data_IF_048867553930
#
_entry.id   IF_048867553930
#
_cell.length_a   1.000
_cell.length_b   1.000
_cell.length_c   1.000
_cell.angle_alpha   90.00
_cell.angle_beta   90.00
_cell.angle_gamma   90.00
#
_symmetry.space_group_name_H-M   'P 1'
#
loop_
_entity.id
_entity.type
_entity.pdbx_description
1 polymer ?
#
# COMPACT_ATOMS: atom_id res chain seq x y z
N UNK A 1 -32.36 -24.81 71.84
CA UNK A 1 -31.57 -23.85 71.32
C UNK A 1 -30.53 -24.04 70.39
N UNK A 2 -30.33 -24.17 68.96
CA UNK A 2 -29.17 -24.27 68.37
C UNK A 2 -29.55 -24.13 66.57
N UNK A 3 -29.16 -23.01 66.22
CA UNK A 3 -28.57 -23.66 64.90
C UNK A 3 -29.16 -24.43 63.37
N UNK A 4 -30.12 -22.81 63.11
CA UNK A 4 -29.72 -22.91 61.23
C UNK A 4 -29.32 -21.88 60.86
N UNK A 5 -28.67 -21.61 60.76
CA UNK A 5 -28.22 -19.64 59.40
C UNK A 5 -26.67 -20.17 59.02
N UNK A 6 -27.19 -20.67 57.26
CA UNK A 6 -26.67 -21.54 56.33
C UNK A 6 -27.38 -21.21 54.99
N UNK A 7 -27.87 -20.12 54.60
CA UNK A 7 -28.26 -20.02 53.24
C UNK A 7 -27.77 -18.21 52.95
N UNK A 8 -26.41 -17.86 53.14
CA UNK A 8 -26.33 -16.35 52.71
C UNK A 8 -25.15 -15.98 52.11
N UNK A 9 -23.95 -17.25 51.91
CA UNK A 9 -22.68 -16.72 51.11
C UNK A 9 -22.30 -17.56 49.94
N UNK A 10 -22.84 -18.08 49.26
CA UNK A 10 -22.56 -18.72 48.42
C UNK A 10 -23.59 -18.40 46.98
N UNK A 11 -24.81 -17.98 46.94
CA UNK A 11 -25.12 -17.24 45.81
C UNK A 11 -24.71 -15.59 45.53
N UNK A 12 -24.11 -15.41 46.72
CA UNK A 12 -23.31 -14.21 46.46
C UNK A 12 -22.26 -13.97 45.97
N UNK A 13 -21.52 -14.83 46.39
CA UNK A 13 -20.09 -15.12 45.61
C UNK A 13 -20.22 -15.68 44.11
N UNK A 14 -21.58 -16.08 43.61
CA UNK A 14 -21.47 -16.21 42.06
C UNK A 14 -22.35 -15.13 41.65
N UNK A 15 -22.66 -14.45 42.00
CA UNK A 15 -23.02 -13.48 41.60
C UNK A 15 -22.75 -12.10 40.70
N UNK A 16 -21.84 -12.04 42.18
CA UNK A 16 -20.54 -11.36 42.23
C UNK A 16 -19.62 -11.70 41.39
N UNK A 17 -18.99 -12.73 41.32
CA UNK A 17 -18.49 -13.50 40.41
C UNK A 17 -19.04 -13.08 38.79
N UNK A 18 -19.86 -13.23 38.49
CA UNK A 18 -20.51 -13.14 37.46
C UNK A 18 -20.81 -11.57 36.74
N UNK A 19 -20.60 -10.95 37.54
CA UNK A 19 -20.72 -9.42 37.10
C UNK A 19 -19.46 -8.93 37.29
N UNK A 20 -18.35 -9.64 37.69
CA UNK A 20 -16.77 -9.07 37.16
C UNK A 20 -16.62 -10.01 35.29
N UNK A 21 -16.92 -11.00 35.29
CA UNK A 21 -16.79 -11.56 33.85
C UNK A 21 -17.72 -10.66 32.70
N UNK A 22 -18.63 -10.31 33.16
CA UNK A 22 -20.00 -9.45 32.43
C UNK A 22 -18.91 -8.20 32.49
N UNK A 23 -18.24 -7.41 33.41
CA UNK A 23 -17.78 -6.00 33.16
C UNK A 23 -16.47 -6.33 32.49
N UNK A 24 -15.75 -7.65 32.67
CA UNK A 24 -14.63 -7.88 31.69
C UNK A 24 -14.66 -8.45 30.54
N UNK A 25 -15.92 -8.62 29.77
CA UNK A 25 -17.09 -9.13 28.86
C UNK A 25 -17.00 -7.90 27.99
N UNK A 26 -17.64 -6.77 28.37
CA UNK A 26 -17.93 -5.51 28.18
C UNK A 26 -16.38 -4.85 27.89
N UNK A 27 -15.73 -4.78 28.86
CA UNK A 27 -14.63 -4.15 28.72
C UNK A 27 -13.11 -4.77 27.57
N UNK A 28 -13.87 -6.11 27.20
CA UNK A 28 -12.68 -6.45 26.00
C UNK A 28 -13.31 -6.32 24.69
N UNK A 29 -14.56 -6.12 24.79
CA UNK A 29 -15.51 -5.64 23.45
C UNK A 29 -15.41 -3.98 23.15
N UNK A 30 -14.51 -3.14 24.01
CA UNK A 30 -14.77 -2.29 24.02
C UNK A 30 -13.26 -1.53 23.34
N UNK A 31 -12.21 -2.49 23.66
CA UNK A 31 -10.97 -2.55 22.86
C UNK A 31 -10.75 -3.01 21.81
N UNK A 32 -11.41 -3.92 21.24
CA UNK A 32 -11.49 -4.38 19.61
C UNK A 32 -12.25 -3.54 18.76
N UNK A 33 -13.24 -2.78 19.64
CA UNK A 33 -13.53 -1.81 18.08
C UNK A 33 -12.94 -0.51 17.90
N UNK A 34 -12.01 -0.30 19.31
CA UNK A 34 -10.54 1.08 18.79
C UNK A 34 -9.75 0.72 17.89
N UNK A 35 -9.25 -0.86 18.05
CA UNK A 35 -8.13 -1.41 17.22
C UNK A 35 -8.34 -0.96 15.52
N UNK A 36 -9.85 -1.40 15.12
CA UNK A 36 -9.93 -1.07 13.61
C UNK A 36 -10.00 0.25 13.56
N UNK A 37 -10.12 1.37 13.74
CA UNK A 37 -10.46 2.63 13.86
C UNK A 37 -9.19 3.11 14.11
N UNK A 38 -7.80 2.56 14.77
CA UNK A 38 -6.34 2.71 14.57
C UNK A 38 -5.80 2.63 13.65
N UNK A 39 -5.85 1.28 12.64
CA UNK A 39 -5.26 0.35 11.64
C UNK A 39 -5.95 1.23 10.66
N UNK A 40 -6.94 1.64 10.32
CA UNK A 40 -7.01 2.61 9.38
C UNK A 40 -6.95 3.84 9.52
N UNK A 41 -6.81 4.48 10.37
CA UNK A 41 -5.65 5.73 10.46
C UNK A 41 -4.56 5.73 10.19
N UNK A 42 -3.91 4.73 10.89
CA UNK A 42 -2.22 4.50 10.31
C UNK A 42 -2.12 4.50 8.64
N UNK A 43 -2.84 3.92 8.25
CA UNK A 43 -2.81 3.87 6.84
C UNK A 43 -2.75 5.43 6.25
N UNK A 44 -3.08 5.98 7.00
CA UNK A 44 -3.57 7.73 6.21
C UNK A 44 -4.69 7.54 5.60
N UNK A 45 -5.12 6.82 4.98
CA UNK A 45 -6.13 6.80 3.99
C UNK A 45 -7.68 8.00 4.00
N UNK A 46 -7.40 8.44 5.44
CA UNK A 46 -8.83 9.33 5.86
C UNK A 46 -7.96 10.65 6.02
N UNK A 47 -6.91 10.89 5.64
CA UNK A 47 -5.66 12.26 5.57
C UNK A 47 -6.23 12.95 4.14
N UNK A 48 -6.65 14.56 4.00
CA UNK A 48 -6.67 15.46 3.03
C UNK A 48 -5.15 15.41 2.44
N UNK A 49 -4.46 15.77 3.26
CA UNK A 49 -2.94 16.35 2.37
C UNK A 49 -1.97 15.14 2.47
N UNK A 50 -0.76 14.95 1.88
CA UNK A 50 0.20 14.45 2.17
C UNK A 50 1.35 15.14 3.04
N UNK A 51 1.56 14.29 3.77
CA UNK A 51 3.03 14.35 4.71
C UNK A 51 3.99 14.27 3.57
N UNK A 52 4.99 15.49 2.80
CA UNK A 52 5.59 14.71 2.04
C UNK A 52 7.36 14.90 3.04
N UNK A 53 7.94 14.06 2.25
CA UNK A 53 9.68 14.06 3.07
C UNK A 53 10.34 15.20 2.08
N UNK A 54 10.76 15.90 2.54
CA UNK A 54 11.94 16.90 1.81
C UNK A 54 13.35 16.30 2.47
N UNK A 55 14.26 16.39 1.30
CA UNK A 55 15.77 15.58 1.17
C UNK A 55 16.41 16.88 0.77
N UNK A 56 17.57 16.81 1.35
CA UNK A 56 19.07 17.57 0.25
C UNK A 56 20.22 17.44 0.47
N UNK A 57 20.83 17.76 -0.37
CA UNK A 57 22.18 17.07 -0.55
C UNK A 57 22.93 18.27 -1.27
N UNK A 58 24.23 19.14 -0.50
CA UNK A 58 24.17 20.12 -1.55
C UNK A 58 23.15 21.33 -1.80
N UNK A 59 23.28 21.51 -3.22
CA UNK A 59 22.33 22.02 -4.14
C UNK A 59 21.41 21.06 -4.77
N UNK A 60 21.32 19.54 -4.43
CA UNK A 60 20.21 19.24 -4.91
C UNK A 60 19.33 19.08 -4.18
N UNK A 61 18.04 19.21 -3.74
CA UNK A 61 16.81 19.21 -3.18
C UNK A 61 15.70 18.16 -4.11
N UNK A 62 15.18 17.21 -3.27
CA UNK A 62 14.21 16.48 -3.49
C UNK A 62 13.29 16.11 -2.36
N UNK A 63 11.77 16.10 -3.06
CA UNK A 63 10.50 16.04 -2.59
C UNK A 63 9.79 14.50 -2.71
N UNK A 64 9.87 13.74 -1.86
CA UNK A 64 8.93 12.15 -1.59
C UNK A 64 7.66 13.14 -1.37
N UNK A 65 6.37 13.07 -2.30
CA UNK A 65 5.06 11.83 -1.85
C UNK A 65 4.75 11.38 -1.72
N UNK A 66 4.62 10.52 -0.59
CA UNK A 66 4.31 8.87 -0.37
C UNK A 66 2.85 8.84 -1.27
N UNK A 67 3.11 8.58 -1.66
CA UNK A 67 1.37 7.97 -2.53
C UNK A 67 0.80 6.39 -1.56
N UNK A 68 -0.52 6.62 -2.24
CA UNK A 68 -1.42 5.73 -1.35
C UNK A 68 -2.51 5.45 -2.63
N UNK A 69 -2.85 3.91 -3.03
CA UNK A 69 -3.84 3.24 -3.60
C UNK A 69 -4.93 3.66 -3.68
N UNK A 70 -5.17 4.16 -2.19
CA UNK A 70 -6.77 4.59 -1.87
C UNK A 70 -6.90 5.92 -0.96
N UNK A 71 -7.61 6.89 -0.94
CA UNK A 71 -7.75 7.98 -0.04
C UNK A 71 -9.08 8.45 -0.84
N UNK A 72 -8.87 9.76 0.15
CA UNK A 72 -10.20 10.80 0.08
C UNK A 72 -9.79 11.61 -1.53
N UNK A 73 -10.59 11.65 -2.34
CA UNK A 73 -10.39 13.07 -3.75
C UNK A 73 -9.73 14.19 -3.44
N UNK A 74 -9.63 14.55 -2.31
CA UNK A 74 -8.87 16.18 -1.65
C UNK A 74 -7.69 15.94 -1.56
N UNK A 75 -7.19 14.85 -1.03
CA UNK A 75 -6.07 13.97 -1.02
C UNK A 75 -5.38 14.18 -2.74
N UNK A 76 -5.75 13.65 -3.42
CA UNK A 76 -5.54 13.52 -4.97
C UNK A 76 -5.65 15.00 -5.41
N UNK A 77 -6.11 16.08 -5.18
CA UNK A 77 -6.35 17.12 -5.70
C UNK A 77 -5.19 18.13 -5.23
N UNK A 78 -5.04 18.03 -3.91
CA UNK A 78 -4.07 18.33 -3.21
C UNK A 78 -2.72 18.10 -3.38
N UNK A 79 -2.28 16.40 -4.06
CA UNK A 79 -1.41 16.05 -4.62
C UNK A 79 -0.79 16.97 -6.13
N UNK A 80 -2.14 16.92 -7.07
CA UNK A 80 -2.07 17.60 -8.25
C UNK A 80 -1.49 18.86 -8.07
N UNK A 81 -2.21 19.80 -7.26
CA UNK A 81 -1.82 21.29 -7.03
C UNK A 81 -0.27 21.30 -6.67
N UNK A 82 0.16 20.26 -5.62
CA UNK A 82 1.21 20.59 -5.53
C UNK A 82 2.36 19.99 -6.63
N UNK A 83 2.34 19.40 -7.71
CA UNK A 83 2.83 18.35 -8.17
C UNK A 83 3.02 19.70 -9.77
N UNK A 84 2.01 20.27 -9.94
CA UNK A 84 1.81 21.60 -10.92
C UNK A 84 2.88 22.69 -10.50
N UNK A 85 2.14 23.23 -9.14
CA UNK A 85 3.37 24.43 -8.40
C UNK A 85 5.34 23.84 -8.53
N UNK A 86 5.03 22.62 -8.04
CA UNK A 86 6.33 22.19 -8.29
C UNK A 86 7.27 21.90 -9.58
N UNK A 87 6.71 21.39 -10.93
CA UNK A 87 6.88 21.10 -12.03
C UNK A 87 7.63 22.86 -12.46
N UNK A 88 6.66 23.88 -11.96
CA UNK A 88 6.89 24.98 -12.43
C UNK A 88 8.46 25.70 -11.57
N UNK A 89 8.99 25.16 -11.04
CA UNK A 89 9.90 25.67 -9.76
C UNK A 89 10.94 24.75 -10.66
N UNK A 90 10.71 24.00 -11.42
CA UNK A 90 12.19 23.34 -12.27
C UNK A 90 12.28 21.65 -11.37
N UNK A 91 11.20 21.37 -10.97
CA UNK A 91 11.49 19.90 -10.14
C UNK A 91 11.27 18.74 -11.30
N UNK A 92 12.08 17.72 -11.58
CA UNK A 92 11.53 17.14 -12.60
C UNK A 92 10.82 15.85 -11.55
N UNK A 93 9.50 14.97 -12.56
CA UNK A 93 8.72 14.15 -11.43
C UNK A 93 9.42 12.76 -12.05
N UNK A 94 9.96 11.53 -11.19
CA UNK A 94 10.01 10.62 -10.98
C UNK A 94 8.85 9.85 -10.72
N UNK A 95 7.93 8.86 -11.06
CA UNK A 95 7.17 7.51 -10.76
C UNK A 95 6.88 6.46 -10.44
N UNK A 96 6.14 6.11 -10.05
CA UNK A 96 5.54 4.69 -9.78
C UNK A 96 5.21 4.23 -11.09
N UNK A 97 5.61 3.41 -11.90
CA UNK A 97 5.09 2.81 -12.87
C UNK A 97 5.50 1.03 -12.59
N UNK A 98 4.83 0.22 -12.75
CA UNK A 98 5.18 -1.58 -12.96
C UNK A 98 4.42 -1.86 -14.50
N UNK A 99 3.92 -1.50 -15.40
CA UNK A 99 3.94 -1.16 -16.41
C UNK A 99 4.42 -2.38 -17.10
N UNK A 100 3.80 -3.77 -17.97
CA UNK A 100 4.56 -4.54 -18.79
C UNK A 100 5.26 -3.73 -20.00
N UNK A 101 6.83 -3.89 -19.84
CA UNK A 101 7.43 -3.81 -21.56
C UNK A 101 7.45 -5.25 -21.90
N UNK A 102 5.93 -5.63 -23.10
CA UNK A 102 5.88 -6.78 -23.27
C UNK A 102 5.55 -6.66 -24.93
N UNK A 103 5.61 -7.58 -25.76
CA UNK A 103 5.48 -7.51 -27.43
C UNK A 103 4.18 -7.77 -28.04
N UNK A 104 3.72 -8.36 -26.83
CA UNK A 104 1.72 -8.56 -27.38
C UNK A 104 1.35 -8.78 -25.90
N UNK A 105 -0.43 -8.72 -26.28
CA UNK A 105 -1.05 -8.88 -25.42
C UNK A 105 -1.46 -10.43 -24.64
N UNK A 106 -0.76 -11.24 -25.61
CA UNK A 106 -0.70 -12.83 -24.91
C UNK A 106 0.47 -12.86 -24.16
N UNK A 107 1.64 -12.08 -24.39
CA UNK A 107 2.90 -12.18 -23.50
C UNK A 107 2.29 -11.11 -22.51
N UNK A 108 1.45 -10.94 -22.24
CA UNK A 108 0.76 -9.71 -20.81
C UNK A 108 -0.35 -10.77 -20.35
N UNK A 109 -1.19 -11.44 -20.99
CA UNK A 109 -1.98 -12.28 -20.14
C UNK A 109 -1.21 -13.51 -19.54
N UNK A 110 0.06 -14.14 -20.17
CA UNK A 110 0.65 -15.09 -19.56
C UNK A 110 1.40 -14.16 -18.12
N UNK A 111 2.09 -13.37 -18.37
CA UNK A 111 2.96 -12.38 -17.03
C UNK A 111 1.72 -11.99 -15.91
N UNK A 112 0.42 -11.97 -16.18
CA UNK A 112 -0.65 -11.48 -15.12
C UNK A 112 -1.21 -12.82 -14.78
N UNK A 113 -1.19 -14.36 -15.18
CA UNK A 113 -1.21 -15.38 -14.71
C UNK A 113 -0.43 -15.68 -14.16
N UNK A 114 0.75 -15.73 -14.20
CA UNK A 114 2.13 -15.90 -13.37
C UNK A 114 1.82 -15.44 -11.66
N UNK A 115 1.44 -14.15 -12.14
CA UNK A 115 1.72 -12.77 -10.83
C UNK A 115 0.46 -13.46 -10.32
N UNK A 116 -0.70 -13.59 -10.49
CA UNK A 116 -1.80 -13.84 -9.82
C UNK A 116 -1.35 -15.29 -9.11
N UNK A 117 -0.94 -16.20 -9.79
CA UNK A 117 -0.61 -17.59 -9.34
C UNK A 117 0.62 -17.04 -7.97
N UNK A 118 1.48 -16.23 -8.46
CA UNK A 118 2.45 -15.63 -6.84
C UNK A 118 1.85 -15.06 -5.74
N UNK A 119 0.67 -13.77 -6.27
CA UNK A 119 -0.16 -13.26 -5.31
C UNK A 119 -1.06 -13.48 -4.53
N UNK A 120 -1.90 -14.34 -5.45
CA UNK A 120 -3.55 -14.51 -5.18
C UNK A 120 -4.11 -13.92 -5.58
N UNK A 121 -4.37 -12.41 -6.09
CA UNK A 121 -4.85 -11.22 -6.09
C UNK A 121 -6.13 -11.67 -7.67
N UNK A 122 -6.80 -11.00 -7.29
CA UNK A 122 -7.49 -10.63 -8.82
C UNK A 122 -6.98 -9.43 -9.47
N UNK A 123 -6.87 -10.11 -10.80
CA UNK A 123 -6.27 -9.18 -11.54
C UNK A 123 -7.26 -8.24 -12.52
N UNK A 124 -7.19 -7.13 -12.81
CA UNK A 124 -7.60 -5.99 -13.07
C UNK A 124 -9.03 -5.86 -12.46
N UNK A 125 -9.19 -6.71 -11.45
CA UNK A 125 -10.48 -5.99 -10.25
C UNK A 125 -9.89 -4.41 -9.61
N UNK A 126 -9.48 -3.56 -10.16
CA UNK A 126 -9.20 -2.34 -9.71
C UNK A 126 -11.62 -2.32 -9.69
N UNK A 127 -11.77 -2.43 -8.30
CA UNK A 127 -13.55 -2.32 -7.42
C UNK A 127 -13.15 -0.72 -8.28
N UNK A 128 -14.02 -0.09 -8.94
CA UNK A 128 -13.49 1.10 -9.36
C UNK A 128 -14.43 2.29 -8.60
N UNK A 129 -13.85 2.18 -6.92
CA UNK A 129 -14.29 2.70 -6.13
C UNK A 129 -14.88 4.19 -6.19
N UNK A 130 -14.71 4.81 -7.54
CA UNK A 130 -15.11 6.08 -8.04
C UNK A 130 -16.66 6.27 -7.68
N UNK A 131 -17.63 5.31 -8.29
CA UNK A 131 -18.79 5.44 -7.57
C UNK A 131 -19.47 4.80 -6.62
N UNK A 132 -19.03 4.76 -4.91
CA UNK A 132 -19.25 4.46 -4.09
C UNK A 132 -19.27 5.33 -2.95
N UNK A 133 -19.93 6.03 -2.38
CA UNK A 133 -19.93 6.87 -1.11
C UNK A 133 -19.79 6.10 0.12
N UNK A 134 -20.06 4.84 0.10
CA UNK A 134 -20.02 3.51 1.05
C UNK A 134 -18.73 3.14 1.20
N UNK A 135 -17.77 4.25 2.15
CA UNK A 135 -16.62 3.59 2.93
C UNK A 135 -16.40 3.04 3.69
N UNK A 136 -17.63 2.14 4.49
CA UNK A 136 -17.67 1.34 5.14
C UNK A 136 -17.65 -0.61 4.35
N UNK A 137 -17.57 -0.30 2.83
CA UNK A 137 -17.39 -1.40 2.17
C UNK A 137 -16.00 -1.21 1.33
N UNK A 138 -15.49 -0.19 1.28
CA UNK A 138 -14.20 -0.23 1.09
C UNK A 138 -13.21 -0.21 1.57
N UNK A 139 -13.40 0.13 3.02
CA UNK A 139 -12.48 0.06 4.14
C UNK A 139 -12.46 -1.03 4.91
N UNK A 140 -13.63 -1.66 5.05
CA UNK A 140 -13.85 -2.78 5.80
C UNK A 140 -13.95 -2.47 6.91
N UNK A 141 -14.63 -1.09 7.66
CA UNK A 141 -14.76 -0.67 8.89
C UNK A 141 -16.12 0.04 8.72
N UNK A 142 -16.71 -0.55 9.46
CA UNK A 142 -18.04 0.30 9.66
C UNK A 142 -18.36 1.22 10.47
N UNK A 143 -17.20 1.67 11.42
CA UNK A 143 -17.39 3.17 12.01
C UNK A 143 -17.04 4.32 11.14
N UNK A 144 -16.37 3.85 10.02
CA UNK A 144 -16.45 5.11 8.97
C UNK A 144 -17.33 5.29 7.95
N UNK A 145 -18.72 4.73 8.52
CA UNK A 145 -20.15 4.74 7.09
C UNK A 145 -20.01 6.25 7.18
N UNK A 146 -20.39 7.32 6.18
CA UNK A 146 -20.96 8.42 5.73
C UNK A 146 -19.83 9.63 6.03
N UNK A 147 -18.42 9.65 6.27
CA UNK A 147 -17.40 10.31 6.37
C UNK A 147 -17.79 11.42 5.58
N UNK A 148 -18.35 11.46 4.67
CA UNK A 148 -18.50 12.33 3.40
C UNK A 148 -17.84 12.81 2.46
N UNK A 149 -16.73 12.02 2.67
CA UNK A 149 -15.78 12.26 1.12
C UNK A 149 -15.69 10.59 0.57
N UNK A 150 -15.82 10.92 -0.76
CA UNK A 150 -15.27 9.79 -1.25
C UNK A 150 -14.38 9.55 -1.33
N UNK A 151 -13.72 8.40 -1.00
CA UNK A 151 -12.79 7.36 -1.15
C UNK A 151 -12.45 6.74 -2.70
N UNK A 152 -11.38 7.45 -3.05
CA UNK A 152 -11.39 6.81 -4.24
C UNK A 152 -9.94 6.15 -4.82
N UNK A 153 -9.78 5.34 -5.75
CA UNK A 153 -8.70 4.73 -6.21
C UNK A 153 -7.73 5.89 -6.68
N UNK A 154 -5.87 5.76 -6.67
CA UNK A 154 -5.08 6.22 -7.36
C UNK A 154 -5.54 6.66 -8.31
N UNK A 155 -5.72 7.84 -9.07
CA UNK A 155 -5.62 8.48 -10.23
C UNK A 155 -4.33 7.75 -10.89
N UNK A 156 -4.73 7.66 -12.14
CA UNK A 156 -3.63 7.92 -13.48
C UNK A 156 -2.57 9.44 -13.25
N UNK A 157 -1.77 9.01 -13.70
CA UNK A 157 -0.46 10.07 -13.38
C UNK A 157 -0.87 11.43 -14.28
N UNK A 158 -1.96 11.26 -15.57
CA UNK A 158 -2.30 12.47 -15.99
C UNK A 158 -2.80 13.52 -15.25
N UNK A 159 -3.39 13.10 -14.16
CA UNK A 159 -4.68 13.58 -13.20
C UNK A 159 -3.78 14.48 -12.92
N UNK A 160 -1.91 14.14 -12.41
CA UNK A 160 -1.67 14.89 -11.06
C UNK A 160 -0.91 15.86 -11.98
N UNK A 161 -1.28 15.85 -13.80
CA UNK A 161 -0.31 16.85 -13.70
C UNK A 161 0.62 17.04 -14.86
N UNK A 162 1.44 15.48 -14.13
CA UNK A 162 2.99 15.15 -14.81
C UNK A 162 2.83 15.12 -16.12
N UNK A 163 4.30 16.35 -16.48
CA UNK A 163 4.50 16.16 -17.68
C UNK A 163 5.56 15.16 -18.05
N UNK A 164 5.25 14.64 -19.14
CA UNK A 164 5.49 13.27 -19.02
C UNK A 164 7.05 14.17 -20.14
N UNK A 165 6.88 14.54 -21.08
CA UNK A 165 8.05 15.24 -21.55
C UNK A 165 9.59 15.08 -20.95
N UNK A 166 9.23 15.17 -19.75
CA UNK A 166 10.72 15.64 -18.79
C UNK A 166 10.57 14.19 -17.81
N UNK A 167 9.69 13.80 -17.47
CA UNK A 167 9.07 12.47 -16.34
C UNK A 167 9.95 11.14 -16.40
N UNK A 168 10.47 10.95 -15.29
CA UNK A 168 11.22 9.54 -15.20
C UNK A 168 10.24 8.51 -14.65
N UNK A 169 10.26 7.33 -15.22
CA UNK A 169 9.89 6.05 -14.82
C UNK A 169 10.45 5.64 -13.77
N UNK A 170 10.70 5.96 -12.52
CA UNK A 170 11.28 5.58 -11.37
C UNK A 170 10.97 4.28 -10.94
N UNK A 171 10.85 3.09 -11.55
CA UNK A 171 10.19 1.73 -11.52
C UNK A 171 10.48 0.68 -12.01
N UNK A 172 10.80 -0.62 -11.46
CA UNK A 172 10.89 -1.97 -12.56
C UNK A 172 9.77 -2.54 -13.22
N UNK A 173 9.82 -2.74 -14.39
CA UNK A 173 8.39 -3.34 -15.20
C UNK A 173 7.98 -4.50 -14.28
N UNK A 174 6.77 -5.09 -14.47
CA UNK A 174 6.13 -6.27 -13.96
C UNK A 174 7.37 -7.47 -13.90
N UNK A 175 6.76 -7.57 -15.54
CA UNK A 175 7.84 -8.52 -16.28
C UNK A 175 9.03 -8.93 -16.07
N UNK A 176 9.81 -7.67 -15.64
CA UNK A 176 11.73 -8.14 -14.91
C UNK A 176 11.15 -8.41 -13.88
N UNK A 177 10.68 -8.50 -13.11
CA UNK A 177 10.67 -8.79 -11.47
C UNK A 177 9.77 -10.51 -11.72
N UNK A 178 9.27 -11.00 -12.64
CA UNK A 178 8.65 -11.59 -12.50
C UNK A 178 9.88 -12.83 -12.74
N UNK A 179 10.73 -12.40 -14.17
CA UNK A 179 11.58 -13.01 -14.61
C UNK A 179 12.89 -13.42 -14.00
N UNK A 180 13.44 -12.37 -13.33
CA UNK A 180 14.52 -12.40 -12.05
C UNK A 180 13.87 -12.89 -11.51
N UNK A 181 12.47 -13.43 -10.66
CA UNK A 181 11.67 -14.10 -9.53
C UNK A 181 11.75 -15.40 -10.19
N UNK A 182 11.96 -15.90 -11.49
CA UNK A 182 11.64 -17.10 -12.36
C UNK A 182 13.17 -17.29 -11.98
N UNK A 183 14.35 -16.81 -12.74
CA UNK A 183 15.47 -17.01 -12.72
C UNK A 183 16.00 -17.76 -11.19
N UNK A 184 15.63 -16.99 -10.15
CA UNK A 184 16.02 -17.26 -8.62
C UNK A 184 15.97 -18.37 -8.24
N UNK A 185 14.38 -18.70 -8.19
CA UNK A 185 13.59 -19.51 -7.74
C UNK A 185 12.95 -20.69 -8.53
N UNK A 186 13.21 -20.74 -9.65
CA UNK A 186 12.31 -21.63 -10.67
C UNK A 186 11.61 -21.05 -11.28
N UNK A 187 11.01 -21.37 -12.03
CA UNK A 187 9.44 -21.12 -12.83
C UNK A 187 8.26 -21.39 -12.13
N UNK A 188 7.39 -20.40 -12.79
CA UNK A 188 6.07 -20.37 -12.19
C UNK A 188 5.19 -21.21 -13.10
N UNK A 189 5.39 -22.59 -12.55
CA UNK A 189 4.03 -23.46 -13.75
C UNK A 189 2.91 -23.15 -13.11
N UNK A 190 1.88 -22.62 -14.48
CA UNK A 190 1.02 -22.50 -14.96
C UNK A 190 0.04 -23.51 -14.90
N UNK A 191 -0.70 -23.70 -14.18
CA UNK A 191 -1.76 -25.29 -14.81
C UNK A 191 -2.95 -24.95 -15.58
N UNK A 192 -3.65 -26.02 -15.71
CA UNK A 192 -5.29 -26.12 -16.35
C UNK A 192 -6.55 -25.10 -15.63
N UNK A 193 -5.90 -25.15 -14.19
CA UNK A 193 -6.52 -23.90 -13.23
C UNK A 193 -6.65 -22.86 -13.70
N UNK A 194 -5.20 -22.13 -13.99
CA UNK A 194 -4.81 -21.25 -13.75
C UNK A 194 -5.09 -20.72 -15.74
N UNK A 195 -5.40 -21.14 -16.59
CA UNK A 195 -5.73 -21.16 -17.68
C UNK A 195 -7.09 -21.00 -17.78
N UNK A 196 -7.92 -21.64 -17.30
CA UNK A 196 -9.50 -21.42 -16.71
C UNK A 196 -9.71 -20.52 -16.72
N UNK A 197 -9.32 -20.28 -15.09
CA UNK A 197 -9.97 -19.39 -14.47
C UNK A 197 -9.81 -18.12 -15.20
N UNK A 198 -10.84 -16.80 -15.74
CA UNK A 198 -10.55 -15.54 -15.84
C UNK A 198 -9.62 -14.82 -15.17
N UNK A 199 -8.86 -13.76 -15.65
CA UNK A 199 -8.22 -13.22 -14.79
C UNK A 199 -9.30 -12.14 -13.71
N UNK A 200 -10.25 -11.85 -14.28
CA UNK A 200 -11.25 -10.54 -13.46
C UNK A 200 -11.81 -11.39 -12.28
N UNK A 201 -12.19 -12.57 -12.28
CA UNK A 201 -12.68 -13.83 -11.28
C UNK A 201 -11.81 -13.70 -9.93
N UNK A 202 -12.49 -14.16 -8.69
CA UNK A 202 -11.53 -14.88 -7.37
C UNK A 202 -10.39 -16.22 -7.95
N UNK A 203 -9.21 -16.01 -7.59
CA UNK A 203 -8.72 -16.74 -7.68
C UNK A 203 -9.07 -17.82 -6.60
N UNK A 204 -9.04 -18.91 -7.24
CA UNK A 204 -9.63 -20.67 -6.78
C UNK A 204 -8.18 -21.85 -6.53
N UNK A 205 -7.42 -21.61 -7.86
CA UNK A 205 -6.82 -22.31 -7.88
C UNK A 205 -5.08 -22.19 -6.87
N UNK A 206 -4.64 -23.21 -7.07
CA UNK A 206 -3.60 -23.79 -6.27
C UNK A 206 -2.56 -22.45 -6.06
N UNK A 207 -2.39 -21.50 -5.18
CA UNK A 207 -1.42 -20.90 -5.07
C UNK A 207 0.47 -21.04 -4.97
N UNK A 208 1.33 -20.56 -5.42
CA UNK A 208 2.67 -20.88 -4.91
C UNK A 208 2.52 -21.13 -3.46
N UNK A 209 3.62 -21.97 -2.88
CA UNK A 209 4.45 -21.71 -1.93
C UNK A 209 4.61 -20.66 -1.17
N UNK A 210 3.56 -20.28 0.09
CA UNK A 210 3.44 -19.20 1.03
C UNK A 210 4.88 -18.26 1.20
N UNK A 211 6.24 -19.49 1.37
CA UNK A 211 7.74 -18.91 1.29
C UNK A 211 8.11 -18.02 -0.22
N UNK A 212 7.77 -18.59 -1.23
CA UNK A 212 7.59 -17.76 -2.17
C UNK A 212 6.91 -16.55 -2.52
N UNK A 213 5.65 -16.73 -2.46
CA UNK A 213 5.05 -15.46 -2.05
C UNK A 213 5.76 -14.48 -0.99
N UNK A 214 6.32 -14.65 0.22
CA UNK A 214 6.52 -14.12 1.08
C UNK A 214 8.30 -13.14 0.49
N UNK A 215 8.94 -13.91 -0.06
CA UNK A 215 10.22 -13.77 -1.23
C UNK A 215 9.91 -13.11 -2.14
N UNK A 216 9.03 -12.97 -2.98
CA UNK A 216 8.86 -12.03 -3.97
C UNK A 216 8.37 -10.67 -3.32
N UNK A 217 7.85 -10.72 -2.40
CA UNK A 217 6.64 -9.31 -1.55
C UNK A 217 8.02 -8.51 -0.98
N UNK A 218 9.26 -9.56 0.14
CA UNK A 218 9.93 -8.46 0.08
C UNK A 218 11.38 -8.03 -0.80
N UNK A 219 11.70 -8.65 -2.09
CA UNK A 219 12.78 -8.95 -1.69
C UNK A 219 12.52 -8.35 -3.75
N UNK A 220 11.62 -8.15 -4.15
CA UNK A 220 11.01 -7.59 -5.04
C UNK A 220 10.05 -6.57 -5.73
N UNK A 221 9.06 -7.06 -4.72
CA UNK A 221 8.06 -5.87 -4.14
C UNK A 221 8.76 -4.57 -4.20
N UNK A 222 9.67 -4.79 -2.95
CA UNK A 222 10.09 -4.02 -1.71
C UNK A 222 10.98 -3.56 -1.79
N UNK A 223 12.09 -4.57 -1.70
CA UNK A 223 13.91 -4.12 -1.74
C UNK A 223 14.27 -3.74 -3.02
N UNK A 224 14.23 -4.54 -4.20
CA UNK A 224 14.49 -4.05 -5.65
C UNK A 224 13.71 -2.57 -5.84
N UNK A 225 13.01 -2.50 -6.08
CA UNK A 225 12.11 -1.38 -6.38
C UNK A 225 12.64 -0.28 -5.42
N UNK A 226 12.59 -0.25 -4.20
CA UNK A 226 13.45 0.76 -3.20
C UNK A 226 14.91 1.26 -3.74
N UNK A 227 16.03 -0.27 -4.22
CA UNK A 227 16.95 -0.05 -4.66
C UNK A 227 16.80 0.92 -6.18
N UNK A 228 16.44 0.58 -6.83
CA UNK A 228 16.38 0.84 -8.19
C UNK A 228 15.73 2.34 -8.28
N UNK A 229 14.52 2.82 -7.61
CA UNK A 229 14.55 4.31 -7.01
C UNK A 229 16.09 4.93 -6.56
N UNK A 230 16.51 4.59 -5.51
CA UNK A 230 17.89 5.37 -5.09
C UNK A 230 18.65 5.63 -5.95
N UNK A 231 19.04 4.28 -6.75
CA UNK A 231 20.03 4.06 -7.70
C UNK A 231 19.51 5.65 -8.33
N UNK A 232 18.34 5.76 -9.35
CA UNK A 232 17.92 6.49 -10.20
C UNK A 232 18.27 7.97 -9.69
N UNK A 233 17.90 7.98 -8.68
CA UNK A 233 18.05 9.08 -7.45
C UNK A 233 19.35 9.75 -7.54
N UNK A 234 20.67 8.85 -7.30
CA UNK A 234 21.83 9.16 -6.90
C UNK A 234 22.19 9.88 -8.13
N UNK A 235 22.18 9.30 -9.13
CA UNK A 235 22.54 8.92 -10.28
C UNK A 235 21.92 10.07 -11.51
N UNK A 236 20.83 10.38 -10.95
CA UNK A 236 20.16 11.19 -11.67
C UNK A 236 21.21 12.88 -12.07
N UNK A 237 21.34 13.52 -12.87
CA UNK A 237 21.65 14.90 -13.17
C UNK A 237 20.54 16.27 -12.95
N UNK A 238 19.38 15.95 -12.85
CA UNK A 238 18.22 16.33 -12.09
C UNK A 238 18.77 17.04 -10.97
N UNK A 239 18.84 18.65 -10.40
CA UNK A 239 19.42 18.89 -9.13
C UNK A 239 18.02 18.83 -8.57
N UNK A 240 16.84 19.00 -9.07
CA UNK A 240 15.51 19.34 -8.01
C UNK A 240 14.34 18.13 -8.87
N UNK A 241 14.09 16.93 -8.22
CA UNK A 241 13.62 15.81 -7.98
C UNK A 241 12.50 15.75 -7.21
N UNK A 242 11.37 15.68 -7.95
CA UNK A 242 9.76 15.36 -7.01
C UNK A 242 9.15 13.50 -7.53
N UNK A 243 9.29 12.85 -5.96
CA UNK A 243 9.54 11.62 -6.27
C UNK A 243 7.48 11.31 -6.27
N UNK A 244 6.97 10.42 -6.81
CA UNK A 244 5.62 10.54 -6.90
C UNK A 244 5.32 8.64 -6.35
N UNK A 245 5.91 7.77 -5.35
CA UNK A 245 6.21 6.57 -4.95
C UNK A 245 4.95 6.56 -3.77
N UNK A 246 4.64 4.69 -3.84
CA UNK A 246 4.43 4.24 -2.86
C UNK A 246 4.78 4.71 -1.49
N UNK A 247 3.94 4.88 -0.26
CA UNK A 247 4.13 5.56 0.92
C UNK A 247 4.95 4.14 1.48
N UNK A 248 4.39 2.84 0.76
CA UNK A 248 5.75 1.83 2.04
C UNK A 248 6.84 1.86 1.77
N UNK A 249 7.42 2.65 0.50
CA UNK A 249 8.71 2.34 -0.26
C UNK A 249 9.77 3.62 0.58
N UNK A 250 9.23 4.35 1.32
CA UNK A 250 10.11 5.57 1.80
C UNK A 250 11.19 5.17 2.41
N UNK A 251 11.05 4.44 3.49
CA UNK A 251 12.17 3.88 4.48
C UNK A 251 12.98 3.39 4.06
N UNK A 252 12.76 2.67 3.03
CA UNK A 252 13.60 1.25 2.11
C UNK A 252 14.19 2.24 1.04
N UNK A 253 13.93 2.81 0.49
CA UNK A 253 14.27 3.86 -0.27
C UNK A 253 15.24 4.96 0.13
N UNK A 254 14.94 5.64 1.30
CA UNK A 254 15.81 6.27 1.98
C UNK A 254 17.23 5.93 2.57
N UNK A 255 17.12 4.31 3.26
CA UNK A 255 18.14 3.58 3.17
C UNK A 255 18.97 3.34 2.56
N UNK A 256 18.26 3.13 1.08
CA UNK A 256 19.48 2.92 -0.31
C UNK A 256 20.01 3.58 -0.38
N UNK A 257 19.59 5.36 -0.58
CA UNK A 257 19.68 6.80 -0.99
C UNK A 257 20.74 6.71 -0.12
N UNK A 258 20.60 6.67 1.28
CA UNK A 258 21.99 7.39 1.99
C UNK A 258 23.10 6.03 2.22
N UNK A 259 23.31 4.66 1.76
CA UNK A 259 24.05 3.82 2.02
C UNK A 259 25.08 3.97 0.49
N UNK A 260 23.98 4.91 -0.73
CA UNK A 260 24.80 5.11 -1.79
C UNK A 260 25.31 6.38 -1.08
N UNK A 261 24.94 7.62 -0.87
CA UNK A 261 25.45 8.80 -0.31
C UNK A 261 25.14 9.34 1.02
N UNK A 262 25.46 9.35 1.68
CA UNK A 262 25.36 9.28 3.56
C UNK A 262 25.37 11.53 3.50
N UNK A 263 25.16 11.80 2.36
CA UNK A 263 25.27 13.97 2.79
C UNK A 263 24.12 13.65 2.35
N UNK A 264 22.38 13.17 2.35
CA UNK A 264 21.55 13.23 2.31
C UNK A 264 20.88 13.55 3.53
N UNK A 265 20.73 14.68 4.07
CA UNK A 265 19.73 15.00 4.89
C UNK A 265 18.42 15.37 4.90
N UNK A 266 17.54 15.02 5.78
CA UNK A 266 16.23 15.28 6.19
C UNK A 266 15.57 17.13 6.31
N UNK A 267 15.35 17.64 5.95
CA UNK A 267 14.57 19.09 6.13
C UNK A 267 13.44 19.07 6.85
N UNK A 268 13.15 19.89 7.85
CA UNK A 268 12.00 19.68 8.54
C UNK A 268 11.17 21.02 7.98
#
# INVERSE_FOLDING_TARGET
MIIVKGITSLQIYFSISMRYYFVLIIFSLLFFSCAESLMVQSTGVLQNASRTHHLKNGERELIYIPMRHLGKRNYYDYIQRMVDSLQNQGFVVFYESIAYQVDSAQQRDVYDRKFRKLVGHVIGSTKVYEKTSDTTKVLMAPLYKNLGSRIIQQPQYSFFKVDYNTAVIADIPKNELLDEFEYSYGDIILDSCDWKTPLNEPYTCKPIKAKFRNIFDREFIMKKREQNLAALVADASQKKILIMFGAAHYKGFLKYLKERNPDWINVK
#
